data_IF_120070084002
#
_entry.id   IF_120070084002
#
_cell.length_a   1.000
_cell.length_b   1.000
_cell.length_c   1.000
_cell.angle_alpha   90.00
_cell.angle_beta   90.00
_cell.angle_gamma   90.00
#
_symmetry.space_group_name_H-M   'P 1'
#
loop_
_entity.id
_entity.type
_entity.pdbx_description
1 polymer ?
#
# COMPACT_ATOMS: atom_id res chain seq x y z
N UNK A 1 -1.47 -1.06 -14.24
CA UNK A 1 -0.57 0.25 -13.58
C UNK A 1 0.32 0.14 -12.31
N UNK A 2 1.26 0.58 -12.12
CA UNK A 2 2.06 -0.09 -11.04
C UNK A 2 2.18 1.27 -10.22
N UNK A 3 1.76 1.07 -8.44
CA UNK A 3 1.66 2.25 -7.57
C UNK A 3 2.69 1.76 -6.43
N UNK A 4 3.50 2.24 -6.05
CA UNK A 4 4.27 2.38 -4.85
C UNK A 4 4.22 3.40 -3.80
N UNK A 5 3.84 2.99 -2.77
CA UNK A 5 3.65 3.35 -1.46
C UNK A 5 4.18 3.22 -0.42
N UNK A 6 4.34 4.37 0.50
CA UNK A 6 5.92 5.05 1.17
C UNK A 6 5.34 5.16 2.64
N UNK A 7 4.82 3.96 3.75
CA UNK A 7 4.21 4.71 4.84
C UNK A 7 3.25 3.77 5.15
N UNK A 8 3.23 2.49 5.93
CA UNK A 8 1.48 2.04 5.97
C UNK A 8 0.86 2.33 7.11
N UNK A 9 1.10 3.69 7.80
CA UNK A 9 -0.33 4.11 8.65
C UNK A 9 -1.38 3.77 7.61
N UNK A 10 -2.52 4.66 8.38
CA UNK A 10 -3.99 4.40 8.36
C UNK A 10 -4.00 4.67 6.77
N UNK A 11 -3.81 5.70 6.12
CA UNK A 11 -4.16 6.11 5.11
C UNK A 11 -3.18 4.68 4.04
N UNK A 12 -1.81 4.29 4.44
CA UNK A 12 -1.09 3.64 3.71
C UNK A 12 -1.20 1.85 3.86
N UNK A 13 -2.63 1.88 3.91
CA UNK A 13 -3.01 0.63 3.87
C UNK A 13 -4.49 0.60 3.08
N UNK A 14 -5.24 1.76 3.45
CA UNK A 14 -6.76 1.86 2.98
C UNK A 14 -7.11 2.16 1.60
N UNK A 15 -6.23 2.90 0.94
CA UNK A 15 -5.88 3.04 -0.60
C UNK A 15 -5.14 1.98 -1.43
N UNK A 16 -4.33 1.79 -1.12
CA UNK A 16 -3.58 0.61 -1.92
C UNK A 16 -4.36 -0.63 -1.91
N UNK A 17 -5.08 -1.43 -0.69
CA UNK A 17 -5.95 -1.99 -0.78
C UNK A 17 -6.94 -2.38 -2.13
N UNK A 18 -7.42 -1.28 -1.75
CA UNK A 18 -8.76 -0.67 -2.78
C UNK A 18 -8.67 -0.42 -4.73
N UNK A 19 -7.13 -0.35 -4.54
CA UNK A 19 -6.54 -0.01 -5.88
C UNK A 19 -5.70 -1.90 -6.28
N UNK A 20 -5.23 -2.34 -5.12
CA UNK A 20 -5.40 -3.93 -5.61
C UNK A 20 -6.24 -4.82 -6.19
N UNK A 21 -7.26 -4.67 -5.06
CA UNK A 21 -8.25 -4.94 -5.63
C UNK A 21 -9.24 -4.66 -6.99
N UNK A 22 -9.12 -3.61 -7.27
CA UNK A 22 -8.99 -3.17 -8.73
C UNK A 22 -8.47 -3.37 -10.39
N UNK A 23 -7.00 -4.45 -9.50
CA UNK A 23 -6.01 -5.38 -10.82
C UNK A 23 -4.52 -3.92 -10.64
N UNK A 24 -4.61 -3.45 -9.58
CA UNK A 24 -3.37 -2.28 -9.59
C UNK A 24 -1.91 -3.22 -8.98
N UNK A 25 -1.09 -3.31 -9.32
CA UNK A 25 0.16 -4.08 -9.40
C UNK A 25 0.94 -3.15 -7.91
N UNK A 26 0.24 -3.36 -6.42
CA UNK A 26 0.48 -2.62 -5.70
C UNK A 26 2.00 -2.86 -5.24
N UNK A 27 3.12 -2.35 -4.53
CA UNK A 27 3.93 -2.40 -3.90
C UNK A 27 4.33 -0.92 -2.13
N UNK A 28 3.92 -2.10 -1.19
CA UNK A 28 3.52 -1.00 0.01
C UNK A 28 5.33 -1.15 0.81
N UNK A 29 5.84 -0.38 1.08
CA UNK A 29 7.32 -0.07 1.70
C UNK A 29 6.99 0.64 3.07
N UNK A 30 7.24 -0.25 4.17
CA UNK A 30 7.10 1.05 5.29
C UNK A 30 8.81 0.36 5.78
N UNK A 31 8.99 1.61 6.77
CA UNK A 31 10.13 1.40 7.75
C UNK A 31 10.27 0.81 8.67
N UNK A 32 9.16 0.72 9.54
CA UNK A 32 9.03 -0.55 10.49
C UNK A 32 8.42 -1.70 10.21
N UNK A 33 8.38 -3.10 10.52
CA UNK A 33 7.56 -3.84 11.38
C UNK A 33 6.68 -2.93 12.01
N UNK A 34 5.00 -2.95 12.12
CA UNK A 34 4.09 -2.55 13.23
C UNK A 34 3.98 -4.11 13.71
N UNK A 35 3.47 -4.05 15.40
CA UNK A 35 3.55 -5.56 15.94
C UNK A 35 2.37 -6.35 15.45
#
# INVERSE_FOLDING_TARGET
>A
MKVVVIGAAFIGVTTPYYLARQGADVTVLDRQPRP
#
